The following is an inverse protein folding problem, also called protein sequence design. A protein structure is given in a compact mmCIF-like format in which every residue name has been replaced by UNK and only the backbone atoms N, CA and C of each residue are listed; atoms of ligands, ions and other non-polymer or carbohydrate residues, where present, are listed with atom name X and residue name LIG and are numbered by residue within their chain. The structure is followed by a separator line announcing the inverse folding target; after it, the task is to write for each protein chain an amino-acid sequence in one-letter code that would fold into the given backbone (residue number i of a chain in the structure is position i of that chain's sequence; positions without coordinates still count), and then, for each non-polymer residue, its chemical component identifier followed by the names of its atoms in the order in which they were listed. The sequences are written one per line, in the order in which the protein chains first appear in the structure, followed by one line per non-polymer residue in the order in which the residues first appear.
data_IF_360592274080
#
_entry.id   IF_360592274080
#
_cell.length_a   1.000
_cell.length_b   1.000
_cell.length_c   1.000
_cell.angle_alpha   90.00
_cell.angle_beta   90.00
_cell.angle_gamma   90.00
#
_symmetry.space_group_name_H-M   'P 1'
#
loop_
_entity.id
_entity.type
_entity.pdbx_description
1 polymer ?
#
# COMPACT_ATOMS: atom_id res chain seq x y z
N UNK A 1 38.74 -7.82 4.23
CA UNK A 1 37.69 -7.26 4.74
C UNK A 1 36.73 -7.03 3.89
N UNK A 2 36.30 -7.72 3.05
CA UNK A 2 35.09 -7.54 2.50
C UNK A 2 34.12 -8.79 2.34
N UNK A 3 34.78 -9.85 2.61
CA UNK A 3 33.67 -11.37 2.95
C UNK A 3 33.36 -11.52 4.50
N UNK A 4 33.78 -10.75 5.31
CA UNK A 4 32.84 -11.01 6.75
C UNK A 4 31.67 -9.76 6.92
N UNK A 5 31.71 -9.15 5.98
CA UNK A 5 30.25 -8.26 5.96
C UNK A 5 29.07 -8.98 5.26
N UNK A 6 29.37 -10.16 4.14
CA UNK A 6 28.91 -10.88 3.39
C UNK A 6 27.94 -11.81 4.28
N UNK A 7 28.84 -12.55 5.28
CA UNK A 7 28.09 -13.57 5.93
C UNK A 7 27.49 -13.26 7.03
N UNK A 8 28.05 -12.02 7.25
CA UNK A 8 27.14 -11.53 8.59
C UNK A 8 25.62 -10.79 8.12
N UNK A 9 26.12 -10.50 6.64
CA UNK A 9 24.01 -10.02 5.80
C UNK A 9 23.44 -11.75 5.99
N UNK A 10 24.22 -12.48 5.62
CA UNK A 10 23.49 -13.77 4.87
C UNK A 10 23.15 -14.65 6.21
N UNK A 11 23.63 -14.19 7.70
CA UNK A 11 23.80 -14.79 8.86
C UNK A 11 22.21 -14.47 9.65
N UNK A 12 22.21 -13.11 9.24
CA UNK A 12 20.65 -11.65 9.54
C UNK A 12 19.80 -12.52 8.88
N UNK A 13 19.72 -12.84 7.32
CA UNK A 13 18.95 -13.20 6.61
C UNK A 13 18.58 -14.46 7.00
N UNK A 14 19.44 -15.50 7.10
CA UNK A 14 18.76 -16.77 7.77
C UNK A 14 18.79 -16.41 9.43
N UNK A 15 19.20 -15.90 10.24
CA UNK A 15 18.28 -16.13 11.87
C UNK A 15 17.10 -15.28 11.25
N UNK A 16 16.23 -14.21 10.56
CA UNK A 16 15.18 -14.01 10.46
C UNK A 16 14.34 -14.97 9.73
N UNK A 17 14.32 -15.69 8.98
CA UNK A 17 14.11 -16.73 8.36
C UNK A 17 13.73 -17.98 9.42
N UNK A 18 14.69 -18.28 10.09
CA UNK A 18 14.89 -19.46 11.76
C UNK A 18 14.12 -18.81 12.80
N UNK A 19 14.25 -17.75 13.28
CA UNK A 19 13.27 -16.62 13.74
C UNK A 19 12.26 -16.81 14.05
N UNK A 20 11.76 -17.02 12.68
CA UNK A 20 10.32 -17.36 12.30
C UNK A 20 9.45 -18.12 12.81
N UNK A 21 10.62 -19.40 12.42
CA UNK A 21 9.89 -21.10 13.21
C UNK A 21 9.91 -21.71 14.18
N UNK A 22 10.46 -20.67 15.05
CA UNK A 22 10.71 -21.02 16.74
C UNK A 22 9.29 -20.62 17.30
N UNK A 23 8.26 -19.28 17.11
CA UNK A 23 7.25 -18.99 17.32
C UNK A 23 5.91 -19.92 16.75
N UNK A 24 5.53 -20.28 18.11
CA UNK A 24 3.65 -21.04 17.35
C UNK A 24 3.50 -20.17 16.47
N UNK A 25 3.46 -19.61 16.36
CA UNK A 25 2.39 -18.33 15.14
C UNK A 25 2.29 -18.72 13.85
N UNK A 26 1.06 -17.92 13.33
CA UNK A 26 0.32 -19.14 12.00
C UNK A 26 1.28 -18.04 10.97
N UNK A 27 1.96 -18.53 9.88
CA UNK A 27 2.43 -17.72 8.97
C UNK A 27 1.61 -18.33 7.39
N UNK A 28 1.14 -17.24 7.08
CA UNK A 28 0.62 -17.11 5.56
C UNK A 28 1.52 -16.39 4.40
N UNK A 29 1.63 -16.96 3.53
CA UNK A 29 2.85 -16.31 2.02
C UNK A 29 1.70 -16.52 1.06
N UNK A 30 1.42 -15.40 0.54
CA UNK A 30 0.44 -15.11 -0.91
C UNK A 30 0.94 -14.52 -2.19
N UNK A 31 0.63 -14.63 -2.91
CA UNK A 31 0.59 -14.36 -4.64
C UNK A 31 -0.53 -13.23 -4.64
N UNK A 32 -0.20 -12.05 -5.44
CA UNK A 32 -1.37 -11.25 -5.66
C UNK A 32 -1.25 -10.58 -7.07
N UNK A 33 -1.97 -10.49 -7.55
CA UNK A 33 -2.49 -9.54 -8.90
C UNK A 33 -2.88 -9.21 -8.94
N UNK A 34 -3.50 -7.81 -10.01
CA UNK A 34 -4.19 -6.93 -10.25
C UNK A 34 -4.26 -5.76 -11.39
N UNK A 35 -4.89 -4.98 -10.87
CA UNK A 35 -4.99 -3.33 -11.83
C UNK A 35 -5.13 -2.45 -10.44
N UNK A 36 -4.85 -1.15 -11.56
CA UNK A 36 -5.13 0.00 -10.44
C UNK A 36 -5.11 1.31 -11.42
N UNK A 37 -5.52 2.18 -10.54
CA UNK A 37 -5.83 3.39 -10.93
C UNK A 37 -5.08 5.01 -10.17
N UNK A 38 -4.58 5.43 -10.61
CA UNK A 38 -3.20 6.53 -10.45
C UNK A 38 -3.73 7.98 -10.69
N UNK A 39 -3.76 8.85 -9.60
CA UNK A 39 -3.44 10.37 -10.12
C UNK A 39 -2.50 11.33 -8.87
N UNK A 40 -2.13 12.22 -9.63
CA UNK A 40 -1.26 13.27 -8.72
C UNK A 40 -1.79 14.73 -8.37
N UNK A 41 -1.53 15.09 -7.16
CA UNK A 41 -2.07 16.26 -6.64
C UNK A 41 -0.76 16.98 -6.79
N UNK A 42 -1.05 17.83 -7.61
CA UNK A 42 -0.20 19.10 -7.71
C UNK A 42 -0.44 20.57 -7.21
N UNK A 43 0.93 20.73 -6.70
CA UNK A 43 0.75 22.40 -6.31
C UNK A 43 1.52 23.09 -7.19
N UNK A 44 1.36 24.57 -7.84
CA UNK A 44 -0.07 24.76 -7.49
C UNK A 44 -1.08 23.86 -8.74
N UNK A 45 -2.22 23.86 -8.29
CA UNK A 45 -3.31 23.07 -8.58
C UNK A 45 -3.50 23.30 -10.34
N UNK A 46 -3.27 21.82 -11.13
CA UNK A 46 -3.73 22.25 -12.56
C UNK A 46 -4.68 20.94 -12.74
N UNK A 47 -5.09 20.48 -13.71
CA UNK A 47 -6.31 20.03 -14.05
C UNK A 47 -5.41 18.49 -14.05
N UNK A 48 -6.21 17.17 -13.68
CA UNK A 48 -5.46 15.81 -14.13
C UNK A 48 -6.17 15.14 -13.85
N UNK A 49 -6.04 14.18 -14.81
CA UNK A 49 -6.70 12.84 -14.98
C UNK A 49 -6.36 11.64 -14.72
N UNK A 50 -7.38 10.34 -14.42
CA UNK A 50 -6.97 9.50 -13.51
C UNK A 50 -6.22 8.28 -14.33
N UNK A 51 -5.31 7.76 -14.18
CA UNK A 51 -4.77 7.36 -15.51
C UNK A 51 -4.80 5.75 -14.76
N UNK A 52 -5.92 4.96 -15.71
CA UNK A 52 -6.21 3.60 -15.19
C UNK A 52 -5.37 2.62 -16.17
N UNK A 53 -5.87 1.18 -15.92
CA UNK A 53 -4.99 0.19 -16.06
C UNK A 53 -3.39 0.02 -16.06
N UNK A 54 -3.19 0.86 -15.13
CA UNK A 54 -2.02 0.18 -13.79
C UNK A 54 -1.68 -1.18 -13.45
N UNK A 55 -0.30 -1.95 -14.53
CA UNK A 55 -1.07 -3.79 -13.50
C UNK A 55 0.14 -3.46 -12.13
N UNK A 56 -0.46 -4.58 -11.28
CA UNK A 56 -0.01 -4.96 -9.88
C UNK A 56 0.39 -5.81 -9.67
N UNK A 57 1.41 -6.54 -9.45
CA UNK A 57 1.74 -7.86 -8.91
C UNK A 57 2.50 -7.53 -7.41
N UNK A 58 2.27 -8.57 -6.44
CA UNK A 58 2.81 -8.65 -4.74
C UNK A 58 3.11 -9.91 -4.58
N UNK A 59 3.86 -10.02 -3.71
CA UNK A 59 3.71 -11.15 -2.97
C UNK A 59 3.89 -10.92 -1.36
N UNK A 60 3.29 -11.58 -0.83
CA UNK A 60 2.53 -11.11 1.14
C UNK A 60 3.18 -12.25 1.38
N UNK A 61 3.69 -11.43 2.86
CA UNK A 61 3.86 -12.56 4.14
C UNK A 61 2.87 -11.77 5.14
N UNK A 62 2.46 -12.51 6.03
CA UNK A 62 1.75 -12.67 6.79
C UNK A 62 2.01 -13.37 8.11
N UNK A 63 1.74 -12.55 9.46
CA UNK A 63 1.83 -13.27 10.43
C UNK A 63 0.69 -13.14 11.70
N UNK A 64 0.24 -14.28 12.25
CA UNK A 64 -0.88 -14.50 13.24
C UNK A 64 -0.67 -14.06 13.93
N UNK A 65 -1.08 -13.12 15.30
CA UNK A 65 -0.78 -13.05 16.15
C UNK A 65 -2.12 -13.90 17.12
N UNK A 66 -1.89 -14.41 18.29
CA UNK A 66 -2.29 -15.00 19.21
C UNK A 66 -3.50 -14.35 19.66
N UNK A 67 -3.75 -13.15 19.90
CA UNK A 67 -4.83 -12.22 20.60
C UNK A 67 -5.53 -12.18 19.28
N UNK A 68 -6.83 -12.54 19.29
CA UNK A 68 -8.05 -12.22 18.56
C UNK A 68 -8.19 -11.48 17.74
N UNK A 69 -7.84 -10.16 18.30
CA UNK A 69 -8.28 -8.70 18.24
C UNK A 69 -7.11 -7.96 17.67
N UNK A 70 -5.89 -8.11 17.94
CA UNK A 70 -4.87 -7.61 17.10
C UNK A 70 -4.70 -7.78 15.94
N UNK A 71 -5.22 -8.74 15.08
CA UNK A 71 -5.09 -8.62 13.66
C UNK A 71 -4.00 -9.69 13.02
N UNK A 72 -3.68 -9.64 12.14
CA UNK A 72 -2.43 -10.23 11.70
C UNK A 72 -1.48 -8.49 11.15
N UNK A 73 -0.38 -9.12 11.55
CA UNK A 73 1.03 -8.33 11.17
C UNK A 73 1.78 -8.88 9.41
N UNK A 74 1.77 -8.28 8.44
CA UNK A 74 2.72 -8.63 7.94
C UNK A 74 3.12 -7.37 6.34
N UNK A 75 4.14 -8.10 6.00
CA UNK A 75 5.19 -7.39 4.60
C UNK A 75 4.98 -7.58 3.67
N UNK A 76 4.19 -7.04 2.55
CA UNK A 76 4.28 -7.20 0.83
C UNK A 76 5.20 -6.47 0.22
N UNK A 77 5.64 -7.15 -0.55
CA UNK A 77 6.18 -6.63 -1.89
C UNK A 77 5.87 -6.75 -2.79
N UNK A 78 5.53 -5.57 -3.30
CA UNK A 78 4.86 -5.37 -4.38
C UNK A 78 5.57 -4.63 -5.41
N UNK A 79 5.37 -4.85 -7.22
CA UNK A 79 5.64 -4.54 -8.19
C UNK A 79 4.38 -3.88 -8.86
N UNK A 80 4.38 -2.36 -8.99
CA UNK A 80 3.53 -1.56 -9.69
C UNK A 80 3.73 -0.34 -10.30
N UNK A 81 2.90 -0.28 -11.75
CA UNK A 81 2.79 0.40 -12.77
C UNK A 81 1.76 1.40 -12.01
N UNK A 82 2.31 2.95 -11.84
CA UNK A 82 1.47 3.99 -11.18
C UNK A 82 1.98 5.01 -12.29
N UNK A 83 0.73 5.97 -12.37
CA UNK A 83 1.35 7.08 -13.31
C UNK A 83 0.28 8.34 -13.04
N UNK A 84 0.15 9.39 -13.85
CA UNK A 84 -0.33 10.39 -13.54
C UNK A 84 -0.20 11.38 -14.76
N UNK A 85 -1.42 12.07 -15.07
CA UNK A 85 -1.78 12.85 -16.65
C UNK A 85 -2.13 14.43 -15.67
N UNK A 86 -1.67 15.37 -16.33
CA UNK A 86 -1.90 16.80 -16.11
C UNK A 86 -2.39 17.27 -17.30
N UNK A 87 -2.84 18.25 -17.44
CA UNK A 87 -3.10 19.51 -18.60
C UNK A 87 -2.25 20.41 -18.60
N UNK A 88 -0.83 20.25 -19.42
CA UNK A 88 -0.09 20.90 -19.43
C UNK A 88 -0.21 22.35 -20.82
N UNK A 89 -0.85 22.14 -21.50
CA UNK A 89 -1.81 23.04 -22.17
C UNK A 89 -2.81 23.14 -22.46
N UNK A 90 -3.79 24.38 -22.63
CA UNK A 90 -5.21 24.45 -23.12
C UNK A 90 -5.08 25.41 -24.32
N UNK A 91 -6.47 24.99 -24.94
CA UNK A 91 -6.79 26.03 -26.19
C UNK A 91 -8.16 26.47 -25.29
N UNK A 92 -8.51 28.36 -25.55
CA UNK A 92 -9.29 28.62 -25.18
C UNK A 92 -10.30 29.13 -26.34
N UNK A 93 -11.91 28.29 -25.99
CA UNK A 93 -12.78 28.55 -27.22
C UNK A 93 -13.81 29.05 -26.30
N UNK A 94 -14.68 29.56 -26.91
CA UNK A 94 -16.26 30.28 -26.38
C UNK A 94 -16.60 29.53 -27.27
N UNK A 95 -18.00 28.89 -26.43
CA UNK A 95 -18.88 27.85 -26.83
C UNK A 95 -20.47 28.78 -26.93
N UNK A 96 -21.28 28.46 -27.67
CA UNK A 96 -22.89 29.12 -28.46
C UNK A 96 -22.88 29.68 -27.16
N UNK A 97 -23.41 29.52 -26.21
CA UNK A 97 -23.54 29.97 -24.97
C UNK A 97 -22.57 31.55 -24.14
N UNK A 98 -21.79 31.63 -25.00
CA UNK A 98 -20.69 32.82 -24.82
C UNK A 98 -20.11 32.41 -23.78
N UNK A 99 -19.67 31.12 -22.86
CA UNK A 99 -18.85 30.86 -22.33
C UNK A 99 -17.24 30.07 -22.50
N UNK A 100 -16.85 30.47 -21.40
CA UNK A 100 -14.88 30.14 -22.47
C UNK A 100 -14.76 28.64 -21.67
N UNK A 101 -14.98 27.93 -22.42
CA UNK A 101 -14.25 26.75 -22.36
C UNK A 101 -12.88 26.30 -22.44
N UNK A 102 -12.25 24.87 -22.22
CA UNK A 102 -10.57 25.30 -21.94
C UNK A 102 -10.68 23.78 -21.99
N UNK A 103 -9.95 23.38 -23.86
CA UNK A 103 -9.49 22.18 -24.01
C UNK A 103 -8.18 22.17 -23.41
N UNK A 104 -8.14 21.29 -22.74
CA UNK A 104 -6.66 20.86 -22.35
C UNK A 104 -6.28 19.70 -23.23
N UNK A 105 -4.80 20.24 -23.35
CA UNK A 105 -3.79 18.76 -24.15
C UNK A 105 -2.92 18.46 -22.58
N UNK A 106 -3.27 16.82 -22.73
CA UNK A 106 -2.77 15.89 -21.36
C UNK A 106 -1.63 15.63 -22.10
N UNK A 107 -0.69 15.58 -20.77
CA UNK A 107 0.71 14.90 -20.80
C UNK A 107 0.53 13.50 -19.70
N UNK A 108 0.85 12.35 -20.00
CA UNK A 108 0.70 10.78 -19.31
C UNK A 108 2.06 10.53 -18.89
N UNK A 109 2.48 10.28 -17.81
CA UNK A 109 3.27 9.55 -17.37
C UNK A 109 3.24 8.72 -16.68
N UNK A 110 3.67 7.21 -16.90
CA UNK A 110 3.64 6.26 -15.85
C UNK A 110 4.98 5.50 -15.57
N UNK A 111 4.88 5.09 -14.59
CA UNK A 111 6.46 5.02 -13.87
C UNK A 111 5.62 3.51 -13.16
N UNK A 112 7.02 2.70 -13.27
CA UNK A 112 7.46 1.45 -12.60
C UNK A 112 8.09 1.71 -10.85
N UNK A 113 7.03 1.17 -10.57
CA UNK A 113 7.55 1.07 -8.57
C UNK A 113 7.59 0.30 -7.70
N UNK A 114 8.57 0.09 -7.47
CA UNK A 114 8.58 -1.64 -6.14
C UNK A 114 8.15 -0.34 -4.98
N UNK A 115 7.17 -1.27 -4.35
CA UNK A 115 6.03 -0.61 -3.22
C UNK A 115 6.72 -1.96 -2.21
N UNK A 116 6.95 -1.54 -0.82
CA UNK A 116 7.17 -2.49 0.35
C UNK A 116 6.48 -1.53 1.66
N UNK A 117 4.75 -2.39 1.33
CA UNK A 117 3.93 -1.86 2.58
C UNK A 117 4.31 -3.09 3.52
N UNK A 118 3.95 -1.99 5.07
CA UNK A 118 3.94 -2.80 6.20
C UNK A 118 2.78 -2.93 6.88
N UNK A 119 2.04 -3.82 6.51
CA UNK A 119 0.82 -4.02 6.77
C UNK A 119 0.39 -4.50 8.57
N UNK A 120 -0.79 -3.79 8.91
CA UNK A 120 -1.94 -4.43 9.86
C UNK A 120 -2.79 -4.46 9.46
N UNK A 121 -3.77 -5.81 9.49
CA UNK A 121 -4.77 -6.21 8.82
C UNK A 121 -5.76 -7.08 10.23
N UNK A 122 -6.43 -6.03 10.68
CA UNK A 122 -7.71 -6.40 11.70
C UNK A 122 -8.65 -7.76 10.98
N UNK A 123 -9.10 -8.50 11.08
CA UNK A 123 -9.94 -9.30 10.33
C UNK A 123 -11.03 -10.37 11.17
N UNK A 124 -12.41 -10.37 11.05
CA UNK A 124 -13.42 -11.03 11.58
C UNK A 124 -13.57 -12.58 10.31
N UNK A 125 -13.73 -13.54 11.32
CA UNK A 125 -14.26 -14.55 10.35
C UNK A 125 -15.76 -14.70 10.52
N UNK A 126 -16.29 -14.97 9.02
CA UNK A 126 -17.45 -15.38 9.02
C UNK A 126 -18.15 -16.62 8.22
N UNK A 127 -19.63 -17.31 7.78
CA UNK A 127 -19.62 -18.42 7.60
C UNK A 127 -18.96 -19.47 7.78
N UNK A 128 -19.24 -19.78 9.06
CA UNK A 128 -18.60 -20.87 10.11
C UNK A 128 -16.99 -20.84 9.49
N UNK A 129 -16.39 -20.02 9.50
CA UNK A 129 -14.96 -19.42 9.09
C UNK A 129 -14.15 -19.99 7.38
N UNK A 130 -15.24 -20.07 6.70
CA UNK A 130 -15.10 -20.09 4.92
C UNK A 130 -14.77 -18.91 4.56
N UNK A 131 -15.84 -17.65 5.32
CA UNK A 131 -15.51 -16.34 4.70
C UNK A 131 -14.40 -14.96 5.71
N UNK A 132 -13.52 -15.21 5.33
CA UNK A 132 -12.03 -14.13 6.33
C UNK A 132 -12.75 -12.17 5.67
N UNK A 133 -13.26 -11.88 6.40
CA UNK A 133 -13.62 -10.20 5.93
C UNK A 133 -12.14 -9.11 6.91
N UNK A 134 -11.52 -8.70 6.23
CA UNK A 134 -10.55 -8.34 6.40
C UNK A 134 -10.06 -6.31 6.16
N UNK A 135 -9.59 -6.03 6.94
CA UNK A 135 -9.54 -4.37 6.82
C UNK A 135 -7.76 -4.30 7.14
N UNK A 136 -7.18 -3.45 5.99
CA UNK A 136 -5.80 -3.05 6.20
C UNK A 136 -5.60 -2.03 6.10
N UNK A 137 -4.42 -1.42 7.00
CA UNK A 137 -3.68 -0.13 7.37
C UNK A 137 -2.47 -0.56 7.38
N UNK A 138 -1.37 0.63 6.39
CA UNK A 138 -0.12 -0.21 6.07
C UNK A 138 1.02 1.04 6.15
N UNK A 139 2.17 1.27 6.18
CA UNK A 139 2.35 2.01 6.02
C UNK A 139 3.57 1.48 4.70
N UNK A 140 4.22 2.59 3.83
CA UNK A 140 4.81 2.18 2.58
C UNK A 140 6.02 2.73 2.17
N UNK A 141 6.71 2.37 1.51
CA UNK A 141 7.90 2.78 1.02
C UNK A 141 7.92 2.48 -0.09
N UNK A 142 8.69 2.79 -0.90
CA UNK A 142 8.63 2.46 -2.24
C UNK A 142 10.23 3.34 -3.21
N UNK A 143 9.61 2.65 -4.05
CA UNK A 143 11.76 3.05 -5.49
C UNK A 143 10.98 2.92 -6.67
N UNK A 144 10.97 4.12 -7.14
CA UNK A 144 10.56 4.67 -9.03
C UNK A 144 11.29 4.38 -9.40
N UNK A 145 11.55 3.64 -10.71
CA UNK A 145 12.69 3.49 -11.37
C UNK A 145 11.61 3.15 -12.84
N UNK A 146 12.35 3.50 -13.94
CA UNK A 146 11.79 3.60 -15.55
C UNK A 146 10.41 4.32 -15.65
N UNK A 147 10.09 4.19 -17.23
CA UNK A 147 8.41 4.45 -16.99
C UNK A 147 8.56 5.13 -18.90
N UNK A 148 7.60 5.59 -19.11
CA UNK A 148 6.94 5.89 -20.50
C UNK A 148 5.95 7.01 -20.05
N UNK A 149 6.37 8.04 -21.02
CA UNK A 149 5.87 9.34 -21.23
C UNK A 149 4.61 9.24 -22.35
N UNK A 150 3.97 9.95 -22.70
CA UNK A 150 3.15 10.07 -23.89
C UNK A 150 2.40 11.54 -23.64
N UNK A 151 2.01 12.03 -24.66
CA UNK A 151 1.48 13.54 -25.33
C UNK A 151 -0.22 13.14 -25.67
N UNK A 152 -1.30 13.54 -25.43
CA UNK A 152 -2.22 13.17 -25.71
C UNK A 152 -2.33 13.97 -27.59
N UNK A 153 -2.28 14.76 -27.51
CA UNK A 153 -2.02 15.95 -28.74
C UNK A 153 -1.59 15.60 -30.02
N UNK A 154 -0.27 15.34 -29.65
CA UNK A 154 0.89 14.61 -30.48
C UNK A 154 1.31 13.56 -31.01
N UNK A 155 1.05 12.62 -30.17
CA UNK A 155 1.52 11.15 -30.02
C UNK A 155 1.93 10.62 -29.34
N UNK A 156 3.10 11.45 -29.42
CA UNK A 156 4.66 11.52 -29.11
C UNK A 156 4.93 10.71 -27.49
N UNK A 157 5.27 9.66 -27.83
CA UNK A 157 5.50 8.86 -27.05
C UNK A 157 7.07 8.03 -26.53
N UNK A 158 7.11 7.91 -25.78
CA UNK A 158 8.92 7.69 -25.17
C UNK A 158 9.50 7.03 -24.13
N UNK A 159 10.41 6.20 -24.09
CA UNK A 159 10.70 5.85 -23.14
C UNK A 159 11.10 7.13 -22.00
N UNK A 160 10.64 6.93 -20.31
CA UNK A 160 11.15 7.91 -19.64
C UNK A 160 12.25 7.53 -18.78
N UNK A 161 13.32 8.39 -18.90
CA UNK A 161 14.88 7.98 -18.11
C UNK A 161 14.62 8.73 -16.79
N UNK A 162 14.62 8.48 -16.02
CA UNK A 162 14.98 9.07 -14.90
C UNK A 162 16.20 9.82 -14.23
N UNK A 163 15.89 11.28 -13.97
CA UNK A 163 16.95 12.14 -13.75
C UNK A 163 16.79 12.19 -12.20
N UNK A 164 18.58 11.99 -11.97
CA UNK A 164 18.19 12.02 -9.96
C UNK A 164 18.19 13.69 -9.88
N UNK A 165 18.10 14.66 -10.66
CA UNK A 165 18.28 15.78 -10.39
C UNK A 165 16.54 16.45 -10.18
N UNK A 166 16.32 16.18 -10.95
CA UNK A 166 14.62 16.12 -11.05
C UNK A 166 14.24 15.20 -10.18
N UNK A 167 14.13 14.29 -10.25
CA UNK A 167 13.07 12.99 -10.09
C UNK A 167 13.49 12.27 -8.66
N UNK A 168 12.39 12.25 -8.04
CA UNK A 168 12.82 11.62 -6.53
C UNK A 168 12.35 10.21 -7.05
N UNK A 169 13.44 9.21 -6.67
CA UNK A 169 13.43 7.42 -6.41
C UNK A 169 12.45 7.47 -5.34
N UNK A 170 12.72 7.59 -4.16
CA UNK A 170 12.17 7.31 -2.85
C UNK A 170 11.18 7.68 -2.53
N UNK A 171 10.37 7.35 -2.35
CA UNK A 171 8.75 7.49 -1.63
C UNK A 171 8.43 6.79 -0.30
N UNK A 172 7.65 7.88 0.18
CA UNK A 172 6.85 7.34 1.27
C UNK A 172 5.40 7.59 1.48
N UNK A 173 4.34 6.83 2.13
CA UNK A 173 3.38 7.30 2.02
C UNK A 173 2.42 6.17 3.48
N UNK A 174 1.03 6.27 3.02
CA UNK A 174 0.48 5.27 3.71
C UNK A 174 -0.63 4.28 2.81
N UNK A 175 -1.45 3.02 3.40
CA UNK A 175 -1.98 2.66 2.84
C UNK A 175 -3.27 2.16 3.86
N UNK A 176 -4.49 2.13 2.93
CA UNK A 176 -5.77 2.08 3.23
C UNK A 176 -6.43 1.12 2.55
N UNK A 177 -7.17 -0.18 2.97
CA UNK A 177 -8.16 -1.11 1.96
C UNK A 177 -8.60 -1.92 3.21
N UNK A 178 -9.47 -3.02 2.26
CA UNK A 178 -10.28 -4.04 2.71
C UNK A 178 -10.36 -4.94 1.94
N UNK A 179 -10.83 -5.98 2.08
CA UNK A 179 -11.20 -7.40 1.36
C UNK A 179 -11.70 -9.13 1.75
N UNK A 180 -12.18 -9.57 1.27
CA UNK A 180 -12.37 -11.01 1.76
C UNK A 180 -11.68 -11.54 0.73
N UNK A 181 -11.47 -12.79 1.85
CA UNK A 181 -10.92 -14.39 1.09
C UNK A 181 -11.80 -15.56 1.59
N UNK A 182 -11.66 -16.69 0.56
CA UNK A 182 -12.25 -17.59 0.87
C UNK A 182 -11.53 -18.35 1.47
N UNK A 183 -11.93 -19.49 2.51
CA UNK A 183 -11.09 -20.52 2.71
C UNK A 183 -11.05 -21.75 2.63
N UNK A 184 -10.36 -22.25 1.54
CA UNK A 184 -10.28 -23.88 1.24
C UNK A 184 -9.32 -24.72 1.99
N UNK A 185 -9.47 -24.90 3.12
CA UNK A 185 -8.71 -26.27 3.94
C UNK A 185 -7.07 -25.03 3.91
N UNK A 186 -6.28 -25.18 3.61
CA UNK A 186 -5.03 -24.58 3.45
C UNK A 186 -4.24 -23.25 2.43
N UNK A 187 -5.40 -23.19 1.32
CA UNK A 187 -5.49 -22.26 0.49
C UNK A 187 -6.64 -21.11 1.00
N UNK A 188 -6.30 -19.97 0.84
CA UNK A 188 -7.18 -18.92 1.04
C UNK A 188 -7.16 -17.91 -0.75
N UNK A 189 -8.23 -18.01 -1.13
CA UNK A 189 -8.69 -17.12 -2.26
C UNK A 189 -9.02 -15.45 -1.64
N UNK A 190 -8.60 -14.91 -2.22
CA UNK A 190 -9.38 -13.43 -1.56
C UNK A 190 -9.22 -12.61 -2.99
N UNK A 191 -9.99 -11.08 -2.65
CA UNK A 191 -10.07 -9.85 -3.43
C UNK A 191 -9.86 -8.81 -2.37
N UNK A 192 -8.98 -8.16 -2.79
CA UNK A 192 -7.91 -7.12 -1.92
C UNK A 192 -8.10 -5.75 -2.68
N UNK A 193 -8.93 -4.93 -2.45
CA UNK A 193 -8.73 -3.44 -2.67
C UNK A 193 -7.95 -2.30 -1.58
N UNK A 194 -6.85 -1.91 -2.32
CA UNK A 194 -6.29 -0.61 -1.70
C UNK A 194 -5.70 0.44 -2.15
N UNK A 195 -5.63 1.45 -1.64
CA UNK A 195 -5.70 2.83 -1.70
C UNK A 195 -4.15 3.33 -1.00
N UNK A 196 -3.20 3.70 -2.13
CA UNK A 196 -1.97 3.96 -1.47
C UNK A 196 -2.35 5.66 -1.42
N UNK A 197 -1.85 6.54 -0.59
CA UNK A 197 -1.93 8.09 0.10
C UNK A 197 -0.46 8.31 -0.17
N UNK A 198 0.47 8.85 -1.22
CA UNK A 198 1.50 9.29 -1.41
C UNK A 198 1.45 10.02 -0.50
N UNK A 199 2.64 10.51 0.12
CA UNK A 199 3.52 11.69 1.23
C UNK A 199 4.47 12.27 0.28
N UNK A 200 5.75 11.34 -0.16
CA UNK A 200 6.71 12.04 -1.06
C UNK A 200 6.30 12.82 -2.27
N UNK A 201 7.19 13.60 -3.20
CA UNK A 201 6.70 14.40 -4.54
C UNK A 201 7.50 13.57 -5.07
N UNK A 202 7.16 13.55 -6.07
CA UNK A 202 7.88 12.60 -7.34
C UNK A 202 8.94 13.39 -7.97
N UNK A 203 8.47 14.60 -8.30
CA UNK A 203 9.29 15.73 -8.69
C UNK A 203 9.96 16.35 -7.55
N UNK A 204 11.73 16.91 -7.70
CA UNK A 204 12.03 17.71 -6.44
C UNK A 204 11.81 18.91 -5.89
N UNK A 205 11.70 19.53 -5.52
CA UNK A 205 11.59 20.96 -4.66
C UNK A 205 12.33 22.03 -5.66
N UNK A 206 11.38 22.81 -6.32
CA UNK A 206 11.99 24.12 -6.71
C UNK A 206 13.55 24.67 -6.74
N UNK A 207 13.29 24.38 -5.32
CA UNK A 207 14.90 24.95 -4.63
C UNK A 207 16.37 24.01 -5.25
N UNK A 208 16.22 22.62 -5.80
CA UNK A 208 16.69 22.01 -6.41
C UNK A 208 16.83 21.65 -7.79
N UNK A 209 16.02 21.26 -8.02
CA UNK A 209 15.35 21.81 -9.88
C UNK A 209 14.16 22.80 -9.81
N UNK A 210 14.31 23.58 -10.84
CA UNK A 210 14.14 25.13 -10.77
C UNK A 210 12.89 24.46 -11.87
N UNK A 211 13.26 24.40 -13.25
CA UNK A 211 13.12 24.78 -14.77
C UNK A 211 13.17 23.39 -15.74
N UNK A 212 12.81 23.45 -16.92
CA UNK A 212 12.84 22.44 -17.52
C UNK A 212 13.82 22.50 -18.92
N UNK A 213 14.24 23.68 -18.74
CA UNK A 213 15.05 24.40 -20.23
C UNK A 213 16.45 23.67 -20.45
N UNK A 214 16.57 22.47 -19.92
CA UNK A 214 17.95 21.41 -20.42
C UNK A 214 16.95 19.86 -20.18
N UNK A 215 15.97 19.88 -20.13
CA UNK A 215 14.89 18.32 -20.60
C UNK A 215 14.51 18.47 -21.95
N UNK A 216 14.24 17.31 -22.43
CA UNK A 216 13.88 17.22 -23.34
C UNK A 216 11.96 17.25 -22.77
N UNK A 217 11.26 16.65 -24.34
CA UNK A 217 9.76 16.25 -24.48
C UNK A 217 9.31 15.60 -23.21
N UNK A 218 10.03 14.61 -22.46
CA UNK A 218 10.22 13.45 -21.47
C UNK A 218 9.46 14.80 -20.13
N UNK A 219 9.69 15.95 -20.09
CA UNK A 219 9.31 16.93 -19.04
C UNK A 219 8.30 18.01 -19.63
N UNK A 220 6.96 18.04 -19.50
CA UNK A 220 6.79 19.24 -20.11
C UNK A 220 6.00 20.54 -18.73
N UNK A 221 6.78 20.43 -17.73
CA UNK A 221 6.56 21.38 -16.92
C UNK A 221 7.37 22.51 -17.02
N UNK A 222 6.83 23.39 -17.11
CA UNK A 222 8.06 25.12 -17.49
C UNK A 222 7.88 25.23 -15.85
N UNK A 223 7.90 24.97 -15.01
CA UNK A 223 8.55 25.13 -13.91
C UNK A 223 7.98 24.13 -12.99
N UNK A 224 8.97 23.59 -12.26
CA UNK A 224 8.77 22.56 -11.38
C UNK A 224 7.74 22.49 -10.06
N UNK A 225 6.43 21.40 -10.12
CA UNK A 225 5.38 21.83 -9.26
C UNK A 225 5.98 21.55 -7.14
N UNK A 226 5.50 22.51 -6.70
CA UNK A 226 6.13 22.59 -5.44
C UNK A 226 5.24 21.14 -4.58
N UNK A 227 4.77 21.03 -4.85
CA UNK A 227 4.33 19.59 -4.30
C UNK A 227 3.81 18.71 -5.49
N UNK A 228 3.92 17.15 -5.90
CA UNK A 228 3.72 16.70 -6.34
C UNK A 228 3.56 15.22 -5.93
N UNK A 229 2.50 14.54 -5.07
CA UNK A 229 3.11 13.47 -4.22
C UNK A 229 1.47 12.39 -5.09
N UNK A 230 1.82 11.17 -5.22
CA UNK A 230 1.03 10.59 -6.27
C UNK A 230 0.15 9.44 -5.18
N UNK A 231 -0.66 9.49 -5.71
CA UNK A 231 -1.63 8.41 -5.10
C UNK A 231 -2.42 7.04 -6.11
N UNK A 232 -2.47 6.19 -5.36
CA UNK A 232 -3.23 4.98 -6.49
C UNK A 232 -3.89 3.89 -5.88
N UNK A 233 -5.17 3.48 -6.61
CA UNK A 233 -5.85 2.54 -6.12
C UNK A 233 -5.90 1.59 -6.64
N UNK A 234 -5.75 0.29 -5.75
CA UNK A 234 -5.51 -0.90 -6.39
C UNK A 234 -6.51 -1.84 -5.81
N UNK A 235 -6.86 -3.04 -6.94
CA UNK A 235 -7.73 -3.75 -7.28
C UNK A 235 -7.03 -5.14 -7.32
N UNK A 236 -7.25 -6.11 -6.38
CA UNK A 236 -6.37 -7.83 -6.93
C UNK A 236 -6.62 -8.71 -6.30
N UNK A 237 -6.49 -9.63 -6.77
CA UNK A 237 -6.84 -11.44 -6.50
C UNK A 237 -5.07 -11.40 -5.77
N UNK A 238 -5.63 -12.09 -4.44
CA UNK A 238 -5.50 -12.70 -3.70
C UNK A 238 -4.70 -14.20 -3.40
N UNK A 239 -4.13 -15.25 -3.95
CA UNK A 239 -3.84 -16.44 -3.65
C UNK A 239 -2.98 -16.61 -2.63
N UNK A 240 -3.15 -17.34 -1.02
CA UNK A 240 -2.32 -17.68 -0.45
C UNK A 240 -2.42 -18.75 0.50
N UNK A 241 -1.09 -19.95 0.89
CA UNK A 241 -1.31 -20.90 1.51
C UNK A 241 -0.52 -20.62 2.69
N UNK A 242 -1.44 -21.09 3.52
CA UNK A 242 -1.42 -21.67 5.24
C UNK A 242 -0.17 -22.55 5.70
N UNK A 243 0.94 -21.99 5.98
CA UNK A 243 1.99 -23.26 6.34
C UNK A 243 1.80 -24.13 7.81
N UNK A 244 1.09 -23.71 9.06
CA UNK A 244 0.64 -24.13 10.30
C UNK A 244 -0.50 -24.95 10.30
N UNK A 245 -0.77 -26.13 10.48
CA UNK A 245 -1.95 -26.59 10.90
C UNK A 245 -2.55 -26.52 12.10
N UNK A 246 -1.87 -26.27 12.90
CA UNK A 246 -2.07 -26.89 14.11
C UNK A 246 -2.42 -25.81 15.21
N UNK A 247 -1.76 -24.43 14.80
CA UNK A 247 -2.21 -23.36 15.42
C UNK A 247 -3.82 -22.80 15.61
N UNK A 248 -4.69 -23.23 14.68
CA UNK A 248 -5.95 -23.09 14.59
C UNK A 248 -6.83 -23.33 15.80
N UNK A 249 -6.44 -24.71 16.43
CA UNK A 249 -7.05 -24.99 17.27
C UNK A 249 -6.92 -24.47 18.82
N UNK A 250 -6.08 -23.17 18.89
CA UNK A 250 -6.09 -22.26 19.63
C UNK A 250 -6.70 -21.11 19.68
N UNK A 251 -7.17 -21.19 18.86
CA UNK A 251 -8.35 -19.60 18.41
C UNK A 251 -9.72 -20.08 19.31
N UNK A 252 -10.00 -21.30 19.99
CA UNK A 252 -10.55 -21.32 20.80
C UNK A 252 -10.54 -21.04 22.60
N UNK A 253 -9.78 -20.12 22.43
CA UNK A 253 -9.99 -19.06 23.88
C UNK A 253 -11.31 -19.24 24.61
N UNK A 254 -11.94 -20.19 25.02
CA UNK A 254 -13.11 -19.66 25.64
C UNK A 254 -12.37 -18.87 26.92
N UNK A 255 -12.81 -17.79 26.87
CA UNK A 255 -12.91 -16.82 28.17
C UNK A 255 -12.80 -17.45 29.60
N UNK A 256 -11.99 -17.74 30.10
CA UNK A 256 -12.37 -18.71 31.50
C UNK A 256 -13.63 -18.17 32.51
N UNK A 257 -14.89 -18.84 32.54
CA UNK A 257 -15.90 -18.07 33.45
C UNK A 257 -15.28 -17.96 34.55
N UNK A 258 -15.18 -16.22 34.61
CA UNK A 258 -15.05 -15.43 36.15
C UNK A 258 -15.71 -16.40 36.79
N UNK A 259 -15.47 -17.10 37.73
CA UNK A 259 -16.33 -17.74 39.32
C UNK A 259 -16.65 -16.03 39.64
N UNK A 260 -18.29 -16.22 39.32
CA UNK A 260 -19.22 -15.36 40.76
C UNK A 260 -19.37 -15.92 41.85
N UNK A 261 -17.75 -15.24 42.74
CA UNK A 261 -17.32 -15.48 44.03
C UNK A 261 -18.53 -14.54 44.81
N UNK A 262 -19.76 -15.31 44.96
CA UNK A 262 -20.77 -14.33 45.73
C UNK A 262 -20.06 -14.33 46.97
N UNK A 263 -19.28 -13.09 46.83
CA UNK A 263 -19.37 -12.14 48.50
C UNK A 263 -20.35 -11.96 48.92
N UNK A 264 -20.87 -13.25 49.83
CA UNK A 264 -21.47 -12.64 50.82
C UNK A 264 -20.76 -12.08 52.06
N UNK A 265 -21.93 -10.72 51.81
CA UNK A 265 -21.02 -10.05 53.08
C UNK A 265 -22.19 -9.91 54.12
N UNK A 266 -21.10 -10.97 54.99
CA UNK A 266 -21.46 -11.18 56.52
C UNK A 266 -21.25 -9.82 56.78
N UNK A 267 -22.44 -8.93 57.15
CA UNK A 267 -22.29 -7.66 58.17
C UNK A 267 -21.98 -8.29 59.88
N UNK A 268 -21.45 -8.69 60.70
CA UNK A 268 -21.02 -8.96 61.92
C UNK A 268 -22.01 -8.24 62.80
N UNK A 269 -23.25 -8.30 63.08
CA UNK A 269 -23.98 -8.31 64.47
C UNK A 269 -22.69 -8.31 65.26
N UNK A 270 -22.51 -7.18 66.43
CA UNK A 270 -22.39 -7.57 67.59
C UNK A 270 -21.81 -5.81 68.00
N UNK A 271 -22.20 -4.97 68.28
CA UNK A 271 -21.59 -4.20 69.07
C UNK A 271 -22.55 -4.04 70.06
N UNK A 272 -22.47 -5.14 71.07
CA UNK A 272 -23.20 -5.18 72.87
C UNK A 272 -21.68 -5.32 73.65
N UNK A 273 -21.14 -4.01 73.37
CA UNK A 273 -20.48 -3.89 75.15
C UNK A 273 -20.81 -2.70 75.63
N UNK A 274 -21.40 -3.08 76.68
CA UNK A 274 -21.65 -2.07 78.32
C UNK A 274 -20.68 -1.17 78.57
#
# INVERSE_FOLDING_TARGET
MKIRNSILKLSFAVLFIFGALSASAQHTFGVSGGMGASTIRLYPKYETKMVMGGTNFGLSWRYYSLPRFVGAVGLDLEYMQRGFSYGYAYSSSMDENGMEVRDYAFYTRRLNSIMLPMVWQPHVYLANHHLRLYLEAAFTISYNFGGDYEYENTGETGPYEWRLERDNRWNYGLAGGGGFALLFGRYELGVRARYYFGYADVLRNLNKYYDNATDGPENPFISTPLRSPLDNINLSITLAYRFNKEGFDEWFYKPRRRDRRTKEFKFSQSGDMQ
#
